data_IF_795511923378
#
_entry.id   IF_795511923378
#
_cell.length_a   1.000
_cell.length_b   1.000
_cell.length_c   1.000
_cell.angle_alpha   90.00
_cell.angle_beta   90.00
_cell.angle_gamma   90.00
#
_symmetry.space_group_name_H-M   'P 1'
#
loop_
_entity.id
_entity.type
_entity.pdbx_description
1 polymer ?
#
# COMPACT_ATOMS: atom_id res chain seq x y z
N UNK A 1 16.34 16.03 -23.38
CA UNK A 1 14.91 15.87 -23.95
C UNK A 1 14.76 14.62 -22.92
N UNK A 2 13.74 15.18 -21.70
CA UNK A 2 12.28 14.95 -21.81
C UNK A 2 11.99 13.79 -21.66
N UNK A 3 11.56 13.33 -20.12
CA UNK A 3 10.70 12.70 -19.91
C UNK A 3 9.62 13.38 -18.57
N UNK A 4 8.54 13.94 -18.45
CA UNK A 4 8.16 14.62 -17.56
C UNK A 4 7.01 13.58 -17.31
N UNK A 5 7.47 12.82 -16.68
CA UNK A 5 6.27 11.91 -16.26
C UNK A 5 5.43 12.32 -14.90
N UNK A 6 4.31 12.39 -15.81
CA UNK A 6 3.18 13.30 -14.67
C UNK A 6 3.44 12.06 -13.47
N UNK A 7 3.45 13.26 -12.41
CA UNK A 7 3.02 13.11 -10.70
C UNK A 7 1.87 12.87 -10.57
N UNK A 8 0.77 12.12 -11.33
CA UNK A 8 -0.84 12.95 -11.07
C UNK A 8 -1.82 11.81 -10.62
N UNK A 9 -0.97 10.30 -10.71
CA UNK A 9 -2.29 9.06 -10.81
C UNK A 9 -1.70 8.37 -9.61
N UNK A 10 -2.43 7.48 -8.63
CA UNK A 10 -1.51 7.34 -7.03
C UNK A 10 -1.56 5.56 -7.41
N UNK A 11 -1.02 5.43 -8.42
CA UNK A 11 0.05 3.96 -8.48
C UNK A 11 1.57 4.36 -8.96
N UNK A 12 2.47 4.80 -8.17
CA UNK A 12 4.08 4.74 -8.33
C UNK A 12 4.63 3.45 -8.64
N UNK A 13 5.26 2.78 -9.75
CA UNK A 13 5.65 1.64 -9.59
C UNK A 13 7.38 2.17 -8.86
N UNK A 14 7.10 1.77 -7.34
CA UNK A 14 8.05 1.69 -6.87
C UNK A 14 9.06 0.43 -7.15
N UNK A 15 10.10 0.93 -8.35
CA UNK A 15 11.32 -0.15 -7.93
C UNK A 15 11.67 -0.08 -6.78
N UNK A 16 12.72 -1.19 -6.87
CA UNK A 16 12.43 -1.33 -4.75
C UNK A 16 13.54 -0.55 -4.28
N UNK A 17 14.85 0.07 -5.25
CA UNK A 17 15.74 0.79 -4.65
C UNK A 17 15.04 2.00 -3.93
N UNK A 18 13.69 2.38 -4.34
CA UNK A 18 13.42 3.94 -4.01
C UNK A 18 12.42 3.25 -2.92
N UNK A 19 11.60 2.08 -2.52
CA UNK A 19 11.14 1.68 -0.94
C UNK A 19 12.08 1.45 0.22
N UNK A 20 13.41 1.52 -0.43
CA UNK A 20 14.38 1.89 1.06
C UNK A 20 14.59 2.97 1.59
N UNK A 21 14.32 4.27 0.17
CA UNK A 21 14.04 5.37 1.07
C UNK A 21 12.58 5.65 1.30
N UNK A 22 11.35 5.03 1.35
CA UNK A 22 10.39 5.13 1.69
C UNK A 22 10.32 6.09 2.66
N UNK A 23 9.84 7.37 3.25
CA UNK A 23 9.81 8.01 4.02
C UNK A 23 7.85 8.82 4.28
N UNK A 24 7.53 8.82 5.30
CA UNK A 24 6.52 9.59 4.84
C UNK A 24 6.45 10.81 4.41
N UNK A 25 5.66 11.55 3.35
CA UNK A 25 6.10 12.83 2.94
C UNK A 25 5.27 13.71 3.86
N UNK A 26 5.87 14.64 3.98
CA UNK A 26 5.77 15.85 5.26
C UNK A 26 4.48 16.41 5.28
N UNK A 27 4.19 16.43 4.15
CA UNK A 27 2.15 16.58 4.21
C UNK A 27 1.58 15.83 4.88
N UNK A 28 2.07 14.28 5.18
CA UNK A 28 0.80 13.63 5.95
C UNK A 28 1.56 13.69 7.18
N UNK A 29 2.60 14.16 7.71
CA UNK A 29 3.25 14.10 9.02
C UNK A 29 2.06 14.51 9.92
N UNK A 30 1.53 15.84 9.54
CA UNK A 30 0.26 16.56 10.33
C UNK A 30 -0.60 15.69 10.02
N UNK A 31 -1.14 15.00 9.46
CA UNK A 31 -2.33 14.05 9.23
C UNK A 31 -2.33 12.48 9.62
N UNK A 32 -0.99 12.54 10.43
CA UNK A 32 -1.05 11.20 10.54
C UNK A 32 -1.85 10.16 11.17
N UNK A 33 -2.40 11.18 12.46
CA UNK A 33 -3.90 10.24 13.10
C UNK A 33 -5.34 10.25 11.91
N UNK A 34 -4.80 10.13 10.86
CA UNK A 34 -5.72 10.13 9.55
C UNK A 34 -5.13 8.93 8.92
N UNK A 35 -4.10 8.31 8.76
CA UNK A 35 -3.57 7.66 7.77
C UNK A 35 -3.88 6.14 8.32
N UNK A 36 -4.09 5.12 7.62
CA UNK A 36 -4.91 4.13 7.89
C UNK A 36 -4.05 3.30 6.48
N UNK A 37 -3.10 2.05 6.99
CA UNK A 37 -2.54 1.43 5.87
C UNK A 37 -2.99 0.07 5.54
N UNK A 38 -2.97 0.15 3.92
CA UNK A 38 -3.77 -1.38 3.45
C UNK A 38 -2.48 -2.23 3.00
N UNK A 39 -2.37 -3.43 2.88
CA UNK A 39 -1.66 -4.09 2.52
C UNK A 39 -2.21 -5.86 2.36
N UNK A 40 -1.23 -6.34 0.81
CA UNK A 40 -1.81 -7.58 0.82
C UNK A 40 -0.56 -8.41 0.90
N UNK A 41 -1.01 -9.85 0.73
CA UNK A 41 -0.19 -10.96 0.42
C UNK A 41 0.95 -11.16 -0.34
N UNK A 42 2.11 -11.49 -0.46
CA UNK A 42 2.91 -11.72 -1.59
C UNK A 42 2.33 -12.38 -2.48
N UNK A 43 1.84 -13.77 -2.53
CA UNK A 43 1.30 -14.72 -3.15
C UNK A 43 0.29 -14.42 -4.02
N UNK A 44 -1.06 -13.37 -3.05
CA UNK A 44 -1.64 -12.71 -3.89
C UNK A 44 -1.70 -11.73 -4.79
N UNK A 45 -1.22 -11.00 -4.36
CA UNK A 45 0.03 -9.70 -5.25
C UNK A 45 0.53 -10.65 -6.49
N UNK A 46 1.62 -11.32 -6.59
CA UNK A 46 1.99 -12.26 -7.35
C UNK A 46 1.02 -12.78 -8.29
N UNK A 47 0.06 -12.95 -7.79
CA UNK A 47 -0.93 -13.65 -8.54
C UNK A 47 -1.99 -12.73 -9.80
N UNK A 48 -2.20 -11.61 -8.57
CA UNK A 48 -2.55 -10.54 -9.39
C UNK A 48 -1.79 -9.77 -10.49
N UNK A 49 -0.64 -9.42 -10.54
CA UNK A 49 0.41 -9.11 -10.97
C UNK A 49 0.45 -10.48 -12.30
N UNK A 50 0.81 -11.50 -12.33
CA UNK A 50 0.85 -12.28 -13.08
C UNK A 50 -0.31 -12.23 -14.22
N UNK A 51 -1.32 -12.10 -13.53
CA UNK A 51 -2.39 -11.75 -14.74
C UNK A 51 -2.30 -10.67 -15.40
N UNK A 52 -1.91 -9.35 -14.65
CA UNK A 52 -1.57 -8.27 -15.60
C UNK A 52 -0.47 -8.02 -16.86
N UNK A 53 0.82 -8.94 -15.94
CA UNK A 53 1.63 -9.10 -16.79
C UNK A 53 2.84 -10.01 -16.71
N UNK A 54 2.28 -11.40 -16.91
CA UNK A 54 3.15 -12.62 -16.75
C UNK A 54 4.51 -12.10 -17.12
N UNK A 55 5.15 -13.34 -16.45
CA UNK A 55 6.69 -13.67 -16.47
C UNK A 55 7.58 -12.08 -16.44
N UNK A 56 7.23 -11.52 -15.67
CA UNK A 56 7.85 -9.74 -15.64
C UNK A 56 8.44 -10.14 -13.93
N UNK A 57 10.01 -9.70 -13.65
CA UNK A 57 10.39 -9.67 -12.54
C UNK A 57 9.53 -9.02 -11.63
N UNK A 58 8.70 -7.90 -12.18
CA UNK A 58 7.56 -6.86 -11.41
C UNK A 58 6.56 -7.98 -10.71
N UNK A 59 6.30 -9.35 -11.31
CA UNK A 59 5.24 -10.03 -11.00
C UNK A 59 6.10 -11.27 -10.17
N UNK A 60 7.27 -11.27 -10.24
CA UNK A 60 8.00 -12.32 -8.87
C UNK A 60 7.91 -12.32 -7.47
N UNK A 61 7.32 -13.20 -6.78
CA UNK A 61 7.36 -14.09 -5.43
C UNK A 61 8.69 -12.91 -5.06
N UNK A 62 9.97 -12.60 -5.11
CA UNK A 62 10.82 -12.27 -3.96
C UNK A 62 10.68 -10.93 -4.31
N UNK A 63 10.13 -10.15 -5.99
CA UNK A 63 10.00 -8.64 -6.09
C UNK A 63 9.05 -8.13 -4.72
N UNK A 64 7.52 -8.95 -5.10
CA UNK A 64 6.54 -8.53 -3.79
C UNK A 64 6.59 -8.87 -2.49
N UNK A 65 7.71 -9.70 -2.10
CA UNK A 65 7.60 -9.87 -0.61
C UNK A 65 8.74 -9.30 -0.36
N UNK A 66 9.75 -8.68 -0.96
CA UNK A 66 10.38 -7.46 -0.73
C UNK A 66 10.05 -5.94 -0.76
N UNK A 67 9.35 -5.28 -1.96
CA UNK A 67 8.43 -4.45 -1.76
C UNK A 67 7.43 -4.39 -1.00
N UNK A 68 6.54 -5.91 -0.04
CA UNK A 68 5.51 -5.58 1.25
C UNK A 68 6.26 -5.56 2.75
N UNK A 69 7.23 -5.97 2.44
CA UNK A 69 8.26 -5.85 3.38
C UNK A 69 8.78 -4.33 3.98
N UNK A 70 9.03 -3.87 2.92
CA UNK A 70 9.70 -2.58 3.18
C UNK A 70 8.77 -1.52 3.60
N UNK A 71 7.45 -1.58 3.03
CA UNK A 71 6.44 -0.87 2.96
C UNK A 71 5.50 -1.08 4.71
N UNK A 72 5.40 -2.23 4.93
CA UNK A 72 5.28 -2.21 5.99
C UNK A 72 5.86 -2.19 7.13
N UNK A 73 7.43 -2.36 7.05
CA UNK A 73 8.40 -1.68 8.01
C UNK A 73 8.14 0.15 7.92
N UNK A 74 7.63 0.97 7.09
CA UNK A 74 7.67 2.24 6.90
C UNK A 74 6.11 1.96 7.84
N UNK A 75 5.24 1.14 7.71
CA UNK A 75 3.85 1.29 8.56
C UNK A 75 4.46 1.33 9.98
N UNK A 76 5.12 -0.01 10.48
CA UNK A 76 5.47 -0.11 11.53
C UNK A 76 6.23 1.33 12.14
N UNK A 77 7.77 1.95 11.36
CA UNK A 77 8.01 3.02 11.50
C UNK A 77 7.48 4.54 11.84
N UNK A 78 6.31 4.58 11.09
CA UNK A 78 5.42 5.61 11.14
C UNK A 78 4.25 5.45 12.23
N UNK A 79 4.22 3.92 12.79
CA UNK A 79 2.57 3.61 13.74
C UNK A 79 1.82 3.91 13.02
N UNK A 80 1.81 3.60 11.70
CA UNK A 80 0.72 3.83 10.88
C UNK A 80 0.14 2.50 11.15
N UNK A 81 -1.39 2.75 11.64
CA UNK A 81 -2.47 1.26 11.68
C UNK A 81 -2.87 0.66 10.22
N UNK A 82 -2.95 -1.02 10.01
CA UNK A 82 -2.49 -1.63 8.64
C UNK A 82 -3.26 -2.72 8.96
N UNK A 83 -3.91 -2.95 7.70
CA UNK A 83 -4.84 -4.53 7.78
C UNK A 83 -4.55 -4.72 6.50
N UNK A 84 -3.77 -6.04 6.60
CA UNK A 84 -3.69 -7.15 5.51
C UNK A 84 -5.39 -7.03 4.64
N UNK A 85 -5.49 -7.35 3.42
CA UNK A 85 -6.65 -7.12 2.92
C UNK A 85 -7.29 -8.15 1.46
N UNK A 86 -5.92 -9.37 1.57
CA UNK A 86 -5.80 -10.25 0.41
C UNK A 86 -6.92 -10.93 0.58
N UNK A 87 -7.89 -11.15 1.91
CA UNK A 87 -9.31 -12.28 1.53
C UNK A 87 -10.30 -11.64 2.26
N UNK A 88 -10.34 -10.16 2.14
CA UNK A 88 -11.79 -9.40 2.52
C UNK A 88 -12.22 -8.87 1.82
N UNK A 89 -13.36 -8.51 1.55
CA UNK A 89 -14.03 -8.11 0.91
C UNK A 89 -14.43 -6.18 1.40
N UNK A 90 -14.45 -5.45 0.04
CA UNK A 90 -14.85 -3.80 0.04
C UNK A 90 -15.68 -3.68 1.46
N UNK A 91 -16.41 -4.27 1.34
CA UNK A 91 -17.26 -3.91 2.69
C UNK A 91 -16.87 -4.25 4.44
N UNK A 92 -16.31 -5.45 4.17
CA UNK A 92 -15.03 -5.55 5.83
C UNK A 92 -14.08 -4.84 5.54
N UNK A 93 -13.37 -4.28 4.46
CA UNK A 93 -12.44 -3.43 4.37
C UNK A 93 -12.59 -2.34 5.32
N UNK A 94 -14.08 -1.78 4.53
CA UNK A 94 -14.75 -0.10 5.03
C UNK A 94 -14.74 -0.52 7.01
N UNK A 95 -15.70 -1.70 7.20
CA UNK A 95 -16.02 -2.13 8.73
C UNK A 95 -15.13 -1.97 9.24
N UNK A 96 -13.77 -2.92 8.63
CA UNK A 96 -12.47 -2.77 10.11
C UNK A 96 -11.89 -1.53 10.00
N UNK A 97 -11.91 -0.46 8.87
CA UNK A 97 -11.13 0.87 8.94
C UNK A 97 -12.62 1.76 10.10
N UNK A 98 -13.42 1.41 9.89
CA UNK A 98 -14.20 2.26 10.53
C UNK A 98 -13.83 1.84 12.11
N UNK A 99 -13.88 0.43 12.59
CA UNK A 99 -14.06 0.00 13.54
C UNK A 99 -12.61 0.41 14.22
N UNK A 100 -11.65 0.45 13.64
CA UNK A 100 -10.20 0.95 13.94
C UNK A 100 -10.05 1.98 14.07
N UNK A 101 -10.79 3.21 13.17
CA UNK A 101 -10.24 4.73 13.73
C UNK A 101 -11.20 5.15 14.66
N UNK A 102 -12.34 4.60 14.95
CA UNK A 102 -13.30 5.25 15.24
C UNK A 102 -13.60 6.10 15.32
N UNK A 103 -14.28 5.99 13.62
CA UNK A 103 -14.72 7.09 12.62
C UNK A 103 -16.43 6.39 12.66
N UNK A 104 -17.35 7.33 13.41
CA UNK A 104 -18.86 6.64 13.66
C UNK A 104 -19.05 7.18 12.29
N UNK A 105 -20.14 6.17 11.39
CA UNK A 105 -20.52 6.16 10.06
C UNK A 105 -21.53 7.17 9.83
N UNK A 106 -21.09 8.90 9.36
CA UNK A 106 -22.28 9.73 8.94
C UNK A 106 -23.03 8.79 8.24
N UNK A 107 -23.96 8.38 8.28
CA UNK A 107 -25.61 7.87 7.46
C UNK A 107 -25.98 9.28 7.73
N UNK A 108 -25.90 9.99 6.25
CA UNK A 108 -27.01 11.16 6.13
C UNK A 108 -28.46 10.56 5.35
#
# INVERSE_FOLDING_TARGET
>A
MEENIDKNHGELPVYCEDLAKLRLLPEFEIHRHKLFGLTIDPERLTEIRNNRLANSDYASESQCESELYSVESLFRREAIPYINTSSMSVEEISTRILERTGLKRRLF
#
